data_IF_231245413622
#
_entry.id   IF_231245413622
#
_cell.length_a   1.000
_cell.length_b   1.000
_cell.length_c   1.000
_cell.angle_alpha   90.00
_cell.angle_beta   90.00
_cell.angle_gamma   90.00
#
_symmetry.space_group_name_H-M   'P 1'
#
loop_
_entity.id
_entity.type
_entity.pdbx_description
1 polymer ?
#
# COMPACT_ATOMS: atom_id res chain seq x y z
N UNK A 1 -24.54 11.25 -10.06
CA UNK A 1 -22.99 10.89 -9.74
C UNK A 1 -22.27 12.02 -9.06
N UNK A 2 -21.54 11.94 -8.54
CA UNK A 2 -20.31 13.15 -8.11
C UNK A 2 -19.03 12.93 -8.95
N UNK A 3 -18.27 13.92 -9.24
CA UNK A 3 -17.19 13.97 -9.49
C UNK A 3 -16.28 12.95 -9.54
N UNK A 4 -16.10 12.74 -8.52
CA UNK A 4 -15.10 11.32 -8.04
C UNK A 4 -15.83 9.81 -7.92
N UNK A 5 -17.33 9.65 -8.21
CA UNK A 5 -17.78 8.56 -8.48
C UNK A 5 -17.50 8.15 -10.23
N UNK A 6 -17.85 9.23 -10.68
CA UNK A 6 -17.86 8.99 -12.18
C UNK A 6 -16.14 9.06 -12.71
N UNK A 7 -15.34 9.59 -12.05
CA UNK A 7 -13.86 8.76 -12.23
C UNK A 7 -13.44 7.68 -12.51
N UNK A 8 -14.02 7.16 -10.97
CA UNK A 8 -14.08 6.00 -10.40
C UNK A 8 -14.44 5.12 -11.83
N UNK A 9 -15.59 5.04 -11.73
CA UNK A 9 -16.17 4.32 -12.97
C UNK A 9 -15.85 4.23 -14.33
N UNK A 10 -15.22 5.59 -14.68
CA UNK A 10 -14.39 5.68 -15.97
C UNK A 10 -13.19 4.98 -16.00
N UNK A 11 -12.36 4.98 -14.30
CA UNK A 11 -11.37 4.40 -14.16
C UNK A 11 -11.50 2.72 -14.06
N UNK A 12 -12.50 1.99 -14.45
CA UNK A 12 -13.23 1.01 -13.85
C UNK A 12 -12.69 -0.23 -13.23
N UNK A 13 -12.32 1.06 -11.63
CA UNK A 13 -12.66 0.52 -10.02
C UNK A 13 -14.19 0.09 -10.20
N UNK A 14 -14.17 -1.59 -10.33
CA UNK A 14 -15.17 -1.93 -9.68
C UNK A 14 -15.33 -2.57 -8.73
N UNK A 15 -14.01 -2.98 -8.73
CA UNK A 15 -13.69 -4.06 -7.34
C UNK A 15 -12.45 -3.05 -7.03
N UNK A 16 -12.70 -2.94 -5.68
CA UNK A 16 -11.58 -2.15 -4.16
C UNK A 16 -11.74 -3.48 -2.94
N UNK A 17 -10.60 -3.82 -2.96
CA UNK A 17 -9.98 -4.86 -2.02
C UNK A 17 -9.80 -4.18 -0.77
N UNK A 18 -10.55 -3.37 0.70
CA UNK A 18 -9.90 -3.11 1.63
C UNK A 18 -9.73 -3.73 2.61
N UNK A 19 -8.22 -3.57 2.76
CA UNK A 19 -7.56 -4.48 3.80
C UNK A 19 -7.32 -3.19 5.44
N UNK A 20 -7.25 -3.83 6.45
CA UNK A 20 -6.97 -2.79 7.94
C UNK A 20 -5.46 -4.04 8.08
N UNK A 21 -4.33 -3.24 8.71
CA UNK A 21 -3.50 -3.74 8.93
C UNK A 21 -3.17 -2.82 10.33
N UNK A 22 -3.04 -3.83 11.53
CA UNK A 22 -3.02 -3.27 12.88
C UNK A 22 -1.46 -4.44 13.15
N UNK A 23 -0.31 -3.23 13.55
CA UNK A 23 0.87 -4.41 14.03
C UNK A 23 2.27 -3.78 14.46
N UNK A 24 2.61 -4.48 15.85
CA UNK A 24 3.84 -3.91 16.03
C UNK A 24 4.67 -4.35 15.79
N UNK A 25 5.78 -2.97 15.69
CA UNK A 25 7.16 -3.19 15.21
C UNK A 25 7.48 -4.68 15.45
N UNK A 26 8.25 -5.09 14.77
CA UNK A 26 9.01 -5.29 13.39
C UNK A 26 8.13 -5.68 12.41
N UNK A 27 7.74 -5.15 11.22
CA UNK A 27 6.85 -5.65 10.40
C UNK A 27 6.83 -5.11 9.13
N UNK A 28 7.16 -5.59 8.00
CA UNK A 28 7.52 -5.47 6.52
C UNK A 28 6.21 -5.82 5.81
N UNK A 29 5.48 -5.51 4.84
CA UNK A 29 4.89 -6.53 3.91
C UNK A 29 5.72 -6.23 2.14
N UNK A 30 5.90 -6.88 1.59
CA UNK A 30 6.11 -6.69 -0.05
C UNK A 30 4.87 -6.92 -0.83
N UNK A 31 4.50 -6.22 -1.49
CA UNK A 31 3.35 -6.46 -3.03
C UNK A 31 4.38 -6.52 -3.86
N UNK A 32 4.24 -7.76 -4.72
CA UNK A 32 4.94 -8.54 -6.10
C UNK A 32 3.38 -7.81 -6.74
N UNK A 33 3.61 -6.87 -7.62
CA UNK A 33 3.08 -6.79 -9.09
C UNK A 33 1.42 -6.02 -8.45
N UNK A 34 1.80 -4.76 -7.31
CA UNK A 34 0.20 -4.45 -7.27
C UNK A 34 -0.78 -3.79 -7.92
N UNK A 35 -1.64 -3.68 -7.13
CA UNK A 35 -3.09 -3.41 -8.54
C UNK A 35 -2.62 -2.08 -9.16
N UNK A 36 -3.16 -1.69 -10.01
CA UNK A 36 -2.86 -0.48 -10.59
C UNK A 36 -2.87 0.89 -9.98
N UNK A 37 -3.71 0.82 -8.98
CA UNK A 37 -3.76 2.26 -7.96
C UNK A 37 -3.58 1.36 -6.64
N UNK A 38 -2.83 1.61 -5.52
CA UNK A 38 -3.55 1.68 -3.93
C UNK A 38 -3.69 2.98 -3.56
N UNK A 39 -4.69 2.75 -1.97
CA UNK A 39 -4.86 3.76 -1.60
C UNK A 39 -4.42 3.04 -0.17
N UNK A 40 -3.43 4.07 0.62
CA UNK A 40 -2.65 3.18 1.52
C UNK A 40 -2.77 4.85 2.72
N UNK A 41 -4.45 4.84 4.11
CA UNK A 41 -4.33 5.86 4.86
C UNK A 41 -3.70 5.57 6.21
N UNK A 42 -2.75 6.02 6.65
CA UNK A 42 -2.01 5.22 8.10
C UNK A 42 -2.94 6.08 8.73
N UNK A 43 -3.98 5.34 9.83
CA UNK A 43 -5.14 5.47 10.89
C UNK A 43 -4.38 5.82 12.38
N UNK A 44 -2.91 5.40 12.25
CA UNK A 44 -2.65 5.43 13.37
C UNK A 44 -0.92 5.11 13.75
N UNK A 45 -0.41 5.48 14.28
CA UNK A 45 1.39 5.81 14.38
C UNK A 45 1.92 6.46 13.01
N UNK A 46 2.87 5.29 12.50
CA UNK A 46 3.20 6.05 10.91
C UNK A 46 3.87 4.36 10.29
N UNK A 47 4.01 4.72 8.96
CA UNK A 47 4.31 3.52 7.89
C UNK A 47 5.57 4.24 7.30
N UNK A 48 6.02 3.50 6.35
CA UNK A 48 6.96 4.02 5.44
C UNK A 48 6.62 3.49 3.81
N UNK A 49 6.66 4.16 3.12
CA UNK A 49 6.56 3.26 1.67
C UNK A 49 7.70 3.05 0.98
N UNK A 50 8.45 2.17 0.61
CA UNK A 50 9.92 1.67 -0.28
C UNK A 50 9.01 1.53 -1.52
N UNK A 51 9.71 2.47 -2.72
CA UNK A 51 9.64 1.97 -4.20
C UNK A 51 10.62 2.14 -4.32
N UNK A 52 10.92 1.56 -5.86
CA UNK A 52 12.03 1.38 -5.98
C UNK A 52 12.91 2.35 -6.76
N UNK A 53 12.33 3.90 -7.01
CA UNK A 53 12.39 4.93 -7.52
C UNK A 53 11.09 5.72 -6.87
N UNK A 54 10.79 7.08 -6.27
CA UNK A 54 11.78 7.67 -5.70
C UNK A 54 12.42 7.18 -4.09
N UNK A 55 13.26 7.61 -3.26
CA UNK A 55 13.53 7.35 -2.10
C UNK A 55 12.33 6.79 -1.17
N UNK A 56 12.16 6.19 0.16
CA UNK A 56 11.26 5.83 0.88
C UNK A 56 10.34 6.70 2.23
N UNK A 57 8.58 7.11 1.57
CA UNK A 57 8.31 8.28 2.16
C UNK A 57 7.77 7.97 3.18
N UNK A 58 7.54 8.34 4.22
CA UNK A 58 7.23 8.01 5.78
C UNK A 58 5.77 8.72 5.30
N UNK A 59 4.98 8.00 6.16
CA UNK A 59 3.39 8.36 6.36
C UNK A 59 3.23 8.38 7.95
N UNK A 60 2.36 9.27 8.51
CA UNK A 60 2.11 9.71 9.61
C UNK A 60 0.54 9.64 9.59
N UNK A 61 0.03 9.25 11.00
CA UNK A 61 -1.23 9.25 11.15
C UNK A 61 -1.91 10.63 10.60
N UNK A 62 -3.19 10.03 9.98
CA UNK A 62 -4.25 11.00 9.08
C UNK A 62 -3.72 11.47 7.87
N UNK A 63 -2.12 10.59 7.36
CA UNK A 63 -1.67 10.70 6.07
C UNK A 63 -2.48 9.81 4.68
N UNK A 64 -2.85 10.24 3.96
CA UNK A 64 -3.16 9.19 2.97
C UNK A 64 -2.18 9.25 1.70
N UNK A 65 -1.93 8.17 0.95
CA UNK A 65 -1.21 8.04 -0.13
C UNK A 65 -1.46 7.16 -1.20
N UNK A 66 -1.48 7.85 -2.92
CA UNK A 66 -2.04 7.15 -3.91
C UNK A 66 -0.65 6.61 -4.29
N UNK A 67 -0.26 4.95 -4.72
CA UNK A 67 0.46 4.06 -5.13
C UNK A 67 0.59 3.65 -6.32
N UNK A 68 1.18 4.15 -7.37
CA UNK A 68 0.82 3.82 -8.59
C UNK A 68 1.86 3.02 -9.34
N UNK A 69 2.44 1.68 -8.28
CA UNK A 69 3.64 1.43 -8.98
C UNK A 69 3.31 -0.35 -9.19
N UNK A 70 3.36 -0.40 -10.41
CA UNK A 70 2.78 -1.77 -11.17
C UNK A 70 4.08 -2.96 -11.03
N UNK A 71 5.10 -2.40 -10.72
CA UNK A 71 6.29 -2.83 -10.64
C UNK A 71 6.85 -3.69 -8.79
N UNK A 72 5.70 -3.25 -8.35
CA UNK A 72 5.56 -3.21 -6.98
C UNK A 72 6.18 -2.40 -5.48
N UNK A 73 5.81 -2.64 -4.41
CA UNK A 73 6.33 -1.76 -3.16
C UNK A 73 6.27 -2.23 -2.22
N UNK A 74 7.25 -2.06 -1.36
CA UNK A 74 6.84 -2.33 0.26
C UNK A 74 6.46 -1.55 1.01
N UNK A 75 5.22 -1.98 2.02
CA UNK A 75 5.03 -0.89 3.19
C UNK A 75 5.49 -1.57 4.77
N UNK A 76 6.29 -0.68 5.35
CA UNK A 76 7.15 -1.31 6.81
C UNK A 76 6.98 -0.51 7.80
N UNK A 77 7.16 -0.80 8.92
CA UNK A 77 7.38 0.00 10.21
C UNK A 77 8.70 0.87 9.78
N UNK A 78 9.76 0.77 9.48
CA UNK A 78 11.04 0.77 9.55
C UNK A 78 11.40 0.48 7.74
N UNK A 79 11.75 1.71 6.71
CA UNK A 79 12.64 1.24 5.55
C UNK A 79 13.74 0.53 5.40
N UNK A 80 14.21 -0.10 6.39
CA UNK A 80 15.32 -1.36 6.89
C UNK A 80 14.66 -2.68 7.17
N UNK A 81 13.65 -2.23 7.59
CA UNK A 81 12.85 -3.89 8.30
C UNK A 81 12.58 -4.81 7.06
N UNK A 82 13.33 -6.07 6.63
CA UNK A 82 12.82 -7.23 5.92
C UNK A 82 11.76 -7.26 5.95
N UNK A 83 11.12 -7.16 4.84
CA UNK A 83 9.74 -8.10 4.64
C UNK A 83 9.34 -9.31 5.46
N UNK A 84 8.53 -9.64 6.25
CA UNK A 84 8.50 -11.15 6.40
C UNK A 84 7.19 -11.85 5.69
N UNK A 85 6.52 -11.40 4.61
CA UNK A 85 5.59 -12.09 3.50
C UNK A 85 5.21 -10.48 2.32
N UNK A 86 5.41 -11.51 1.51
CA UNK A 86 4.43 -11.06 0.34
C UNK A 86 2.86 -11.17 -0.35
N UNK A 87 2.76 -10.33 -0.63
CA UNK A 87 1.26 -10.09 -1.13
C UNK A 87 1.34 -10.22 -2.97
N UNK A 88 0.75 -11.03 -3.28
CA UNK A 88 0.85 -11.29 -4.77
C UNK A 88 -0.58 -11.30 -5.31
N UNK A 89 -1.76 -10.94 -5.76
CA UNK A 89 -2.68 -11.04 -6.84
C UNK A 89 -3.86 -11.15 -5.06
N UNK A 90 -3.28 -10.36 -4.15
CA UNK A 90 -4.24 -10.43 -2.59
C UNK A 90 -4.03 -11.29 -2.14
N UNK A 91 -3.07 -11.95 -2.28
CA UNK A 91 -2.91 -13.54 -1.75
C UNK A 91 -1.53 -13.26 -0.54
N UNK A 92 -1.64 -13.91 0.81
CA UNK A 92 -0.62 -13.87 0.85
C UNK A 92 0.29 -14.95 1.11
N UNK A 93 1.66 -14.66 1.22
CA UNK A 93 2.80 -16.00 1.31
C UNK A 93 3.94 -15.71 2.33
N UNK A 94 3.82 -16.17 2.86
CA UNK A 94 4.96 -16.42 3.68
C UNK A 94 6.64 -16.87 2.63
N UNK A 95 7.97 -16.34 3.03
CA UNK A 95 9.08 -16.29 2.10
C UNK A 95 9.60 -17.62 2.56
#
# INVERSE_FOLDING_TARGET
MDVLTDLLHRARAQNALVRQLIRRPPWAMEYAGGPPLTVAATLGGHAWIRLDDPAPVRLAAGDIALITAPGGYTIADDPATTPQYMIRGGRKYLP
#
